data_IF_880125651918
#
_entry.id   IF_880125651918
#
_cell.length_a   1.000
_cell.length_b   1.000
_cell.length_c   1.000
_cell.angle_alpha   90.00
_cell.angle_beta   90.00
_cell.angle_gamma   90.00
#
_symmetry.space_group_name_H-M   'P 1'
#
loop_
_entity.id
_entity.type
_entity.pdbx_description
1 polymer ?
#
# COMPACT_ATOMS: atom_id res chain seq x y z
N UNK A 1 -5.57 10.36 -10.32
CA UNK A 1 -4.74 9.50 -9.67
C UNK A 1 -3.98 9.93 -8.31
N UNK A 2 -3.80 8.74 -8.04
CA UNK A 2 -3.20 8.85 -6.53
C UNK A 2 -1.70 8.01 -6.08
N UNK A 3 -0.48 8.27 -6.07
CA UNK A 3 0.74 7.50 -6.25
C UNK A 3 1.19 7.46 -4.51
N UNK A 4 2.26 6.73 -4.59
CA UNK A 4 2.82 6.47 -2.83
C UNK A 4 4.17 5.07 -3.61
N UNK A 5 5.08 6.04 -2.19
CA UNK A 5 6.40 5.70 -2.71
C UNK A 5 6.44 5.34 -0.88
N UNK A 6 7.06 4.15 -0.75
CA UNK A 6 7.61 4.05 0.75
C UNK A 6 9.39 3.06 0.78
N UNK A 7 9.76 3.43 1.64
CA UNK A 7 10.84 3.00 2.06
C UNK A 7 10.77 2.47 3.38
N UNK A 8 10.91 1.48 3.67
CA UNK A 8 10.68 0.89 5.71
C UNK A 8 11.70 -0.37 5.57
N UNK A 9 11.78 -0.30 6.65
CA UNK A 9 12.54 -2.01 6.90
C UNK A 9 11.56 -3.34 7.61
N UNK A 10 11.69 -4.21 7.51
CA UNK A 10 11.07 -5.34 8.46
C UNK A 10 10.92 -5.75 9.42
N UNK A 11 10.00 -5.73 10.35
CA UNK A 11 10.13 -5.82 12.07
C UNK A 11 10.47 -6.79 12.21
N UNK A 12 10.62 -7.70 11.18
CA UNK A 12 10.94 -9.46 11.97
C UNK A 12 13.01 -9.68 11.93
N UNK A 13 13.36 -8.47 10.82
CA UNK A 13 14.55 -8.33 10.53
C UNK A 13 15.19 -7.20 10.00
N UNK A 14 15.84 -6.11 10.53
CA UNK A 14 15.73 -5.10 10.27
C UNK A 14 16.64 -4.65 9.07
N UNK A 15 17.82 -5.85 8.47
CA UNK A 15 18.16 -5.67 7.53
C UNK A 15 17.80 -6.06 5.94
N UNK A 16 16.24 -5.90 6.63
CA UNK A 16 15.66 -6.45 5.02
C UNK A 16 14.61 -5.48 4.56
N UNK A 17 15.28 -4.39 4.04
CA UNK A 17 15.31 -3.31 3.17
C UNK A 17 13.62 -3.59 2.49
N UNK A 18 12.84 -3.22 2.71
CA UNK A 18 11.60 -2.70 2.03
C UNK A 18 11.11 -1.58 0.91
N UNK A 19 11.34 -1.91 -0.27
CA UNK A 19 10.72 -0.55 -0.91
C UNK A 19 9.36 -0.92 -1.58
N UNK A 20 8.31 -0.03 -2.04
CA UNK A 20 7.30 -0.33 -2.94
C UNK A 20 6.82 1.02 -3.77
N UNK A 21 6.33 1.11 -5.06
CA UNK A 21 5.92 2.03 -5.55
C UNK A 21 4.06 1.34 -5.86
N UNK A 22 3.53 2.05 -5.88
CA UNK A 22 2.08 2.24 -5.73
C UNK A 22 1.21 3.27 -6.85
N UNK A 23 0.58 3.01 -7.56
CA UNK A 23 -0.35 3.92 -8.73
C UNK A 23 -1.84 3.56 -8.64
N UNK A 24 -2.44 4.53 -8.16
CA UNK A 24 -3.77 4.45 -7.60
C UNK A 24 -4.92 5.03 -9.16
N UNK A 25 -5.78 4.63 -9.97
CA UNK A 25 -6.68 5.41 -10.78
C UNK A 25 -8.19 4.61 -10.85
N UNK A 26 -8.57 6.13 -10.61
CA UNK A 26 -10.34 5.47 -11.05
C UNK A 26 -11.03 6.54 -12.00
N UNK A 27 -11.59 5.76 -13.23
CA UNK A 27 -12.81 6.74 -13.77
C UNK A 27 -14.24 7.19 -13.10
N UNK A 28 -14.90 8.13 -13.65
CA UNK A 28 -16.15 8.23 -12.76
C UNK A 28 -16.65 7.55 -12.26
N UNK A 29 -16.81 5.98 -11.56
CA UNK A 29 -17.13 4.47 -10.94
C UNK A 29 -16.56 4.01 -10.01
N UNK A 30 -17.48 3.85 -9.05
CA UNK A 30 -15.98 3.44 -7.69
C UNK A 30 -15.21 2.79 -7.95
N UNK A 31 -15.27 1.95 -9.03
CA UNK A 31 -14.10 1.18 -9.28
C UNK A 31 -12.77 1.47 -9.12
N UNK A 32 -11.39 1.04 -8.51
CA UNK A 32 -10.37 1.84 -8.73
C UNK A 32 -9.44 0.29 -9.47
N UNK A 33 -8.24 1.17 -9.89
CA UNK A 33 -7.68 -0.10 -10.51
C UNK A 33 -5.96 0.89 -10.36
N UNK A 34 -5.20 -0.36 -9.96
CA UNK A 34 -3.80 -0.38 -9.51
C UNK A 34 -2.81 -0.79 -9.65
N UNK A 35 -1.90 -0.27 -9.31
CA UNK A 35 -0.10 -1.21 -9.66
C UNK A 35 0.65 -0.78 -8.44
N UNK A 36 1.26 -2.04 -8.42
CA UNK A 36 1.80 -2.49 -6.87
C UNK A 36 3.05 -3.33 -7.23
N UNK A 37 4.26 -2.14 -7.48
CA UNK A 37 5.50 -2.96 -7.41
C UNK A 37 6.40 -2.87 -5.95
N UNK A 38 7.07 -3.88 -5.87
CA UNK A 38 8.00 -3.88 -4.22
C UNK A 38 9.13 -4.63 -4.64
N UNK A 39 9.93 -3.99 -3.34
CA UNK A 39 11.44 -4.92 -3.34
C UNK A 39 11.53 -7.00 -3.29
N UNK A 40 10.36 -6.84 -2.21
CA UNK A 40 10.23 -8.34 -1.77
C UNK A 40 9.14 -9.40 -3.12
N UNK A 41 9.08 -8.69 -4.03
CA UNK A 41 8.22 -9.02 -5.49
C UNK A 41 8.89 -9.59 -6.55
N UNK A 42 10.07 -9.48 -6.03
CA UNK A 42 11.48 -9.77 -7.06
C UNK A 42 11.26 -9.92 -8.77
N UNK A 43 10.15 -10.15 -9.15
CA UNK A 43 9.68 -10.70 -10.46
C UNK A 43 8.34 -9.80 -10.84
N UNK A 44 7.77 -9.27 -9.73
CA UNK A 44 6.09 -9.17 -9.95
C UNK A 44 5.96 -7.44 -9.97
N UNK A 45 5.06 -7.24 -11.06
CA UNK A 45 4.18 -6.08 -11.04
C UNK A 45 2.74 -6.75 -10.39
N UNK A 46 2.42 -5.97 -9.58
CA UNK A 46 1.06 -6.73 -9.64
C UNK A 46 -0.28 -5.74 -10.04
N UNK A 47 -0.87 -5.83 -10.87
CA UNK A 47 -1.76 -5.37 -10.98
C UNK A 47 -3.26 -5.86 -10.07
N UNK A 48 -4.12 -4.57 -9.49
CA UNK A 48 -5.07 -5.03 -8.62
C UNK A 48 -6.50 -3.97 -8.70
N UNK A 49 -7.79 -4.49 -8.38
CA UNK A 49 -8.73 -3.57 -8.41
C UNK A 49 -9.27 -3.67 -7.05
N UNK A 50 -9.85 -2.60 -7.21
CA UNK A 50 -10.53 -1.59 -5.45
C UNK A 50 -11.81 -1.02 -5.73
N UNK A 51 -12.26 -0.78 -4.61
CA UNK A 51 -13.43 -0.09 -4.50
C UNK A 51 -13.45 0.90 -3.69
N UNK A 52 -13.72 2.22 -3.78
CA UNK A 52 -14.32 3.16 -2.53
C UNK A 52 -15.36 2.68 -1.39
N UNK A 53 -14.76 3.23 -0.29
CA UNK A 53 -15.54 3.39 1.38
C UNK A 53 -15.39 4.56 1.37
N UNK A 54 -16.43 4.82 2.44
CA UNK A 54 -17.36 6.47 2.94
C UNK A 54 -15.64 6.76 3.51
N UNK A 55 -14.59 5.59 4.26
CA UNK A 55 -13.60 6.19 4.75
C UNK A 55 -12.01 5.81 4.21
N UNK A 56 -12.21 5.52 3.15
CA UNK A 56 -11.06 5.33 2.16
C UNK A 56 -11.52 4.22 1.14
N UNK A 57 -10.37 3.45 0.67
CA UNK A 57 -10.80 1.99 -0.45
C UNK A 57 -9.62 0.98 0.08
N UNK A 58 -9.98 -0.08 -0.69
CA UNK A 58 -9.85 -1.36 -0.48
C UNK A 58 -8.95 -1.71 -1.78
N UNK A 59 -7.68 -2.23 -2.22
CA UNK A 59 -7.04 -2.77 -3.32
C UNK A 59 -6.86 -4.11 -3.08
N UNK A 60 -7.01 -4.86 -4.11
CA UNK A 60 -6.54 -6.25 -4.02
C UNK A 60 -6.03 -7.09 -5.14
N UNK A 61 -4.93 -7.71 -5.21
CA UNK A 61 -3.82 -8.16 -6.03
C UNK A 61 -3.67 -9.23 -5.63
N UNK A 62 -3.11 -10.09 -6.37
CA UNK A 62 -3.74 -11.63 -7.11
C UNK A 62 -2.44 -12.05 -7.11
N UNK A 63 -1.86 -12.85 -6.10
CA UNK A 63 -0.44 -13.44 -6.49
C UNK A 63 -0.52 -15.08 -7.13
N UNK A 64 0.36 -15.95 -7.18
CA UNK A 64 0.06 -17.26 -7.80
C UNK A 64 -0.70 -18.16 -6.69
N UNK A 65 -0.21 -17.46 -5.59
CA UNK A 65 -0.01 -18.93 -4.26
C UNK A 65 -1.33 -17.84 -2.85
N UNK A 66 -1.39 -16.56 -3.44
CA UNK A 66 -1.91 -15.56 -2.59
C UNK A 66 -3.11 -14.24 -2.67
N UNK A 67 -3.66 -13.87 -1.93
CA UNK A 67 -4.01 -12.31 -2.02
C UNK A 67 -3.60 -11.52 -1.30
N UNK A 68 -3.12 -10.54 -1.65
CA UNK A 68 -3.14 -9.16 -1.03
C UNK A 68 -3.98 -8.34 -0.61
N UNK A 69 -4.56 -7.80 0.48
CA UNK A 69 -5.67 -6.83 0.20
C UNK A 69 -5.03 -5.91 1.42
N UNK A 70 -4.62 -4.51 0.08
CA UNK A 70 -4.43 -3.71 0.64
C UNK A 70 -5.33 -2.19 1.34
N UNK A 71 -5.56 -2.18 2.51
CA UNK A 71 -6.79 -1.46 2.87
C UNK A 71 -5.91 0.04 3.35
N UNK A 72 -6.76 0.90 2.96
CA UNK A 72 -6.61 2.07 2.69
C UNK A 72 -8.23 2.72 3.55
N UNK A 73 -7.41 3.46 4.54
CA UNK A 73 -8.08 4.40 5.58
C UNK A 73 -7.88 5.97 5.21
N UNK A 74 -8.08 7.12 4.59
CA UNK A 74 -8.64 8.05 4.11
C UNK A 74 -9.32 9.12 6.06
N UNK A 75 -8.88 9.78 6.41
CA UNK A 75 -9.55 10.50 7.17
C UNK A 75 -8.93 12.18 7.06
N UNK A 76 -9.33 12.75 7.51
CA UNK A 76 -9.37 14.82 7.55
C UNK A 76 -7.63 14.65 8.09
N UNK A 77 -7.67 13.78 9.29
CA UNK A 77 -6.10 13.88 10.15
C UNK A 77 -5.18 13.11 10.07
N UNK A 78 -5.38 11.91 9.01
CA UNK A 78 -4.64 10.60 9.14
C UNK A 78 -5.23 9.47 7.93
N UNK A 79 -4.19 9.37 7.21
CA UNK A 79 -4.41 8.38 6.69
C UNK A 79 -3.15 7.04 6.94
N UNK A 80 -3.87 5.66 7.34
CA UNK A 80 -3.45 4.44 7.42
C UNK A 80 -3.70 3.63 6.30
N UNK A 81 -2.89 2.46 5.93
CA UNK A 81 -2.81 1.77 5.44
C UNK A 81 -2.18 0.42 6.02
N UNK A 82 -3.01 -0.77 5.81
CA UNK A 82 -2.73 -1.99 5.85
C UNK A 82 -2.67 -3.22 4.85
N UNK A 83 -1.89 -4.25 5.09
CA UNK A 83 -2.11 -5.11 4.35
C UNK A 83 -2.15 -6.40 4.62
N UNK A 84 -2.66 -7.21 4.48
CA UNK A 84 -3.59 -8.45 5.07
C UNK A 84 -2.90 -9.69 3.79
N UNK A 85 -2.28 -10.45 3.93
CA UNK A 85 -1.87 -11.34 3.10
C UNK A 85 -3.23 -12.91 3.20
N UNK A 86 -4.05 -13.15 2.19
CA UNK A 86 -4.96 -14.07 2.24
C UNK A 86 -3.96 -15.66 1.38
N UNK A 87 -3.89 -16.42 2.24
CA UNK A 87 -2.93 -17.82 1.96
C UNK A 87 -4.16 -18.54 1.10
N UNK A 88 -3.59 -19.53 -0.15
CA UNK A 88 -4.02 -20.48 -0.43
C UNK A 88 -5.10 -21.59 0.33
N UNK A 89 -5.05 -21.72 1.71
CA UNK A 89 -5.30 -22.04 2.75
C UNK A 89 -6.74 -21.24 3.12
N UNK A 90 -6.82 -20.34 3.15
CA UNK A 90 -7.80 -19.35 2.88
C UNK A 90 -7.36 -18.39 4.36
N UNK A 91 -6.16 -18.75 4.70
CA UNK A 91 -5.68 -18.03 6.24
C UNK A 91 -5.15 -16.85 5.93
N UNK A 92 -5.70 -15.67 6.36
CA UNK A 92 -5.34 -14.58 6.72
C UNK A 92 -4.51 -13.59 7.84
N UNK A 93 -3.30 -13.25 7.08
CA UNK A 93 -1.85 -13.25 7.95
C UNK A 93 -1.74 -11.45 7.80
N UNK A 94 -1.32 -10.88 8.97
CA UNK A 94 -0.95 -9.46 8.67
C UNK A 94 0.45 -9.57 7.54
N UNK A 95 0.86 -8.43 6.57
CA UNK A 95 2.06 -8.49 5.94
C UNK A 95 3.02 -6.97 6.71
N UNK A 96 1.72 -5.58 6.38
CA UNK A 96 2.54 -4.62 6.86
C UNK A 96 1.22 -3.86 7.16
N UNK A 97 1.88 -2.71 8.07
CA UNK A 97 1.33 -1.53 7.94
C UNK A 97 1.56 -0.64 8.39
N UNK A 98 1.45 0.59 7.53
CA UNK A 98 1.66 2.39 7.90
C UNK A 98 0.84 3.06 7.66
N UNK A 99 1.44 4.03 8.68
CA UNK A 99 0.69 5.75 8.94
C UNK A 99 1.13 6.49 8.34
N UNK A 100 0.53 7.64 8.01
CA UNK A 100 1.43 8.42 6.90
C UNK A 100 0.82 10.00 7.99
N UNK A 101 1.69 10.60 7.88
CA UNK A 101 1.68 11.76 8.82
C UNK A 101 1.82 13.03 7.87
N UNK A 102 1.16 13.88 7.91
CA UNK A 102 0.90 15.06 7.03
C UNK A 102 1.72 16.33 7.98
N UNK A 103 2.87 16.51 6.27
CA UNK A 103 3.79 17.33 6.93
C UNK A 103 3.19 18.55 5.90
N UNK A 104 3.70 20.04 6.60
CA UNK A 104 3.70 20.98 5.23
C UNK A 104 5.00 20.67 4.85
N UNK A 105 4.94 21.09 3.17
CA UNK A 105 5.74 21.24 1.97
C UNK A 105 7.01 21.98 2.23
N UNK A 106 7.50 22.58 3.04
CA UNK A 106 8.09 23.23 4.07
C UNK A 106 8.94 22.32 4.44
N UNK A 107 8.32 21.84 5.51
CA UNK A 107 8.83 20.66 6.73
C UNK A 107 9.25 19.61 5.81
N UNK A 108 8.68 19.13 4.90
CA UNK A 108 8.89 17.83 4.20
C UNK A 108 10.13 18.20 3.54
N UNK A 109 10.39 19.03 2.85
CA UNK A 109 11.99 19.72 2.58
C UNK A 109 12.84 19.41 3.06
N UNK A 110 12.42 20.07 3.84
CA UNK A 110 13.86 19.80 5.36
C UNK A 110 14.17 18.60 5.61
N UNK A 111 12.72 17.72 5.94
CA UNK A 111 13.19 16.23 6.18
C UNK A 111 13.88 15.03 5.10
N UNK A 112 13.69 15.71 3.69
CA UNK A 112 14.29 15.07 2.53
C UNK A 112 15.93 15.16 2.20
N UNK A 113 16.32 16.58 3.01
CA UNK A 113 17.84 16.72 3.23
C UNK A 113 18.50 16.42 3.42
N UNK A 114 18.18 15.49 4.25
CA UNK A 114 18.90 14.39 5.25
C UNK A 114 19.07 12.44 4.42
#
# INVERSE_FOLDING_TARGET
MFSVDIQSQAKANPQDDYAAHLVFGGALSEALIGIWTDSFGGAYIATGHGATRRDGFDMAYRYPDSTFVNRWTVTKARIAWDIVMSGKDGKIKPFAAYIFHRHSCDHARELLKT
#
